data_IF_338344714569
#
_entry.id   IF_338344714569
#
_cell.length_a   1.000
_cell.length_b   1.000
_cell.length_c   1.000
_cell.angle_alpha   90.00
_cell.angle_beta   90.00
_cell.angle_gamma   90.00
#
_symmetry.space_group_name_H-M   'P 1'
#
loop_
_entity.id
_entity.type
_entity.pdbx_description
1 polymer ?
#
# COMPACT_ATOMS: atom_id res chain seq x y z
N UNK A 1 8.04 24.05 18.71
CA UNK A 1 8.14 24.70 17.33
C UNK A 1 7.27 23.68 15.96
N UNK A 2 5.70 23.58 16.20
CA UNK A 2 5.17 22.99 15.75
C UNK A 2 4.63 22.99 14.11
N UNK A 3 5.29 22.03 13.47
CA UNK A 3 5.12 22.52 11.85
C UNK A 3 4.14 22.12 11.59
N UNK A 4 2.62 22.40 11.59
CA UNK A 4 1.38 22.43 11.29
C UNK A 4 1.45 22.04 9.37
N UNK A 5 0.99 21.01 9.25
CA UNK A 5 1.44 20.08 7.68
C UNK A 5 -0.04 20.58 7.58
N UNK A 6 -0.43 22.12 6.74
CA UNK A 6 -1.47 22.61 5.74
C UNK A 6 -2.11 21.02 4.79
N UNK A 7 -3.15 20.66 4.58
CA UNK A 7 -3.61 19.87 3.58
C UNK A 7 -3.27 20.11 2.47
N UNK A 8 -3.00 21.12 2.18
CA UNK A 8 -2.04 21.04 1.02
C UNK A 8 -1.11 20.83 0.78
N UNK A 9 -0.09 20.09 1.61
CA UNK A 9 1.74 19.67 1.13
C UNK A 9 1.14 18.33 1.27
N UNK A 10 0.51 17.58 1.93
CA UNK A 10 -0.10 16.08 1.94
C UNK A 10 -0.76 15.87 0.41
N UNK A 11 -1.22 16.94 0.03
CA UNK A 11 -1.57 16.61 -1.11
C UNK A 11 -0.82 16.73 -2.88
N UNK A 12 -0.02 17.49 -2.50
CA UNK A 12 1.50 17.71 -3.42
C UNK A 12 2.30 16.43 -3.56
N UNK A 13 2.77 16.33 -1.78
CA UNK A 13 3.46 14.71 -1.80
C UNK A 13 2.74 13.85 -2.51
N UNK A 14 1.20 13.21 -2.05
CA UNK A 14 0.86 12.10 -2.47
C UNK A 14 0.70 12.51 -4.55
N UNK A 15 0.43 13.16 -4.73
CA UNK A 15 0.52 13.55 -6.49
C UNK A 15 1.81 13.26 -6.83
N UNK A 16 2.87 13.23 -6.33
CA UNK A 16 4.50 13.02 -6.47
C UNK A 16 4.28 11.56 -6.70
N UNK A 17 4.02 10.62 -5.39
CA UNK A 17 3.56 9.03 -5.50
C UNK A 17 3.07 8.45 -6.93
N UNK A 18 1.55 9.29 -7.04
CA UNK A 18 0.95 8.54 -8.20
C UNK A 18 -0.31 9.34 -8.69
N UNK A 19 -0.48 9.54 -9.83
CA UNK A 19 -1.47 10.33 -10.22
C UNK A 19 -2.83 10.53 -9.06
N UNK A 20 -3.29 11.60 -9.89
CA UNK A 20 -4.77 11.91 -8.91
C UNK A 20 -5.99 11.03 -9.79
N UNK A 21 -6.59 10.26 -9.19
CA UNK A 21 -7.96 9.12 -9.40
C UNK A 21 -9.34 9.96 -9.70
N UNK A 22 -10.49 9.45 -9.84
CA UNK A 22 -11.58 9.63 -9.36
C UNK A 22 -11.96 9.60 -8.11
N UNK A 23 -12.52 10.51 -6.95
CA UNK A 23 -12.47 10.29 -5.60
C UNK A 23 -14.38 10.38 -5.32
N UNK A 24 -14.42 9.13 -4.92
CA UNK A 24 -16.17 8.94 -5.22
C UNK A 24 -17.01 9.96 -3.61
N UNK A 25 -15.97 10.47 -3.01
CA UNK A 25 -16.21 11.27 -1.93
C UNK A 25 -15.53 12.34 -1.70
N UNK A 26 -15.94 13.60 -0.89
CA UNK A 26 -15.07 14.45 -0.85
C UNK A 26 -14.00 14.14 0.64
N UNK A 27 -14.56 12.95 1.43
CA UNK A 27 -13.61 12.29 2.58
C UNK A 27 -12.92 11.41 2.18
N UNK A 28 -13.19 10.98 0.94
CA UNK A 28 -12.24 9.56 0.59
C UNK A 28 -11.54 10.06 -0.58
N UNK A 29 -10.10 10.49 -1.01
CA UNK A 29 -9.66 10.62 -1.97
C UNK A 29 -8.06 9.46 -2.76
N UNK A 30 -8.07 9.44 -3.56
CA UNK A 30 -8.07 8.60 -4.82
C UNK A 30 -6.36 8.77 -5.60
N UNK A 31 -5.10 8.12 -5.36
CA UNK A 31 -4.63 8.03 -6.31
C UNK A 31 -3.71 6.73 -6.77
N UNK A 32 -3.44 6.83 -8.20
CA UNK A 32 -3.49 5.74 -8.80
C UNK A 32 -4.14 4.67 -9.65
N UNK A 33 -4.63 3.48 -9.72
CA UNK A 33 -4.92 2.57 -10.38
C UNK A 33 -5.57 1.75 -9.81
N UNK A 34 -6.80 1.69 -9.96
CA UNK A 34 -8.16 0.38 -9.92
C UNK A 34 -7.42 -1.00 -9.83
N UNK A 35 -6.10 -1.48 -10.71
CA UNK A 35 -5.86 -2.52 -11.15
C UNK A 35 -4.17 -2.20 -10.78
N UNK A 36 -3.69 -1.56 -10.34
CA UNK A 36 -1.78 -0.76 -9.81
C UNK A 36 -2.18 -0.32 -8.77
N UNK A 37 -1.13 0.47 -8.82
CA UNK A 37 -0.43 1.13 -7.44
C UNK A 37 -1.62 2.22 -7.04
N UNK A 38 -1.93 2.12 -6.02
CA UNK A 38 -2.98 2.74 -5.62
C UNK A 38 -2.70 3.71 -4.43
N UNK A 39 -3.64 4.26 -4.04
CA UNK A 39 -3.82 5.09 -2.68
C UNK A 39 -4.63 5.94 -2.89
N UNK A 40 -5.44 5.70 -0.76
CA UNK A 40 -6.49 6.22 -0.83
C UNK A 40 -6.46 7.18 0.68
N UNK A 41 -6.77 7.69 0.72
CA UNK A 41 -6.60 9.20 2.21
C UNK A 41 -7.69 8.92 2.27
N UNK A 42 -8.58 9.20 3.73
CA UNK A 42 -9.89 9.13 4.42
C UNK A 42 -9.54 10.32 5.02
N UNK A 43 -10.48 11.19 4.96
CA UNK A 43 -10.14 12.45 6.21
C UNK A 43 -11.63 12.54 7.13
N UNK A 44 -11.38 12.95 8.07
CA UNK A 44 -13.02 13.83 8.72
C UNK A 44 -12.32 15.37 9.14
N UNK A 45 -13.53 15.94 8.65
CA UNK A 45 -13.36 17.57 8.31
C UNK A 45 -12.35 18.23 7.62
N UNK A 46 -11.64 17.98 7.06
CA UNK A 46 -10.89 17.96 5.93
C UNK A 46 -8.95 17.33 6.65
N UNK A 47 -9.67 16.68 7.98
CA UNK A 47 -7.95 16.53 7.99
C UNK A 47 -7.56 14.66 7.80
N UNK A 48 -6.64 14.15 7.15
CA UNK A 48 -6.12 13.02 6.89
C UNK A 48 -6.64 12.21 8.07
N UNK A 49 -7.02 11.36 8.35
CA UNK A 49 -7.67 10.01 9.19
C UNK A 49 -6.27 8.48 9.37
N UNK A 50 -6.81 8.21 7.84
CA UNK A 50 -6.02 7.06 7.01
C UNK A 50 -5.51 7.28 5.99
N UNK A 51 -4.29 6.50 5.81
CA UNK A 51 -4.23 6.49 4.49
C UNK A 51 -3.87 4.96 4.43
N UNK A 52 -4.07 4.26 3.08
CA UNK A 52 -3.97 2.75 2.54
C UNK A 52 -3.17 2.90 1.05
N UNK A 53 -2.24 2.29 0.74
CA UNK A 53 -1.38 2.33 0.10
C UNK A 53 -1.33 0.25 -0.65
N UNK A 54 -1.65 0.64 -1.37
CA UNK A 54 -1.80 -0.78 -2.58
C UNK A 54 -0.92 -0.73 -3.32
N UNK A 55 0.17 -1.61 -3.52
CA UNK A 55 1.84 -1.98 -4.15
C UNK A 55 1.37 -3.15 -5.12
N UNK A 56 1.60 -2.71 -6.39
CA UNK A 56 1.21 -3.87 -7.43
C UNK A 56 2.64 -4.69 -7.65
N UNK A 57 2.67 -5.99 -7.29
CA UNK A 57 3.75 -6.72 -7.49
C UNK A 57 3.89 -7.37 -8.59
N UNK A 58 2.86 -7.61 -9.18
CA UNK A 58 3.13 -7.89 -10.94
C UNK A 58 4.16 -7.40 -11.46
N UNK A 59 4.19 -6.27 -11.55
CA UNK A 59 4.89 -4.99 -11.66
C UNK A 59 5.66 -3.91 -10.94
N UNK A 60 6.47 -4.27 -10.38
CA UNK A 60 7.34 -3.33 -9.34
C UNK A 60 7.81 -1.84 -9.68
N UNK A 61 6.87 -0.96 -9.32
CA UNK A 61 7.22 0.24 -9.59
C UNK A 61 8.47 0.69 -8.95
N UNK A 62 9.61 1.11 -8.55
CA UNK A 62 10.87 2.02 -7.79
C UNK A 62 10.17 3.56 -7.75
N UNK A 63 9.97 4.02 -8.22
CA UNK A 63 9.37 5.32 -8.10
C UNK A 63 8.59 5.70 -6.72
N UNK A 64 7.20 4.55 -7.75
CA UNK A 64 5.93 4.48 -6.50
C UNK A 64 6.69 4.30 -4.85
N UNK A 65 7.33 3.16 -4.95
CA UNK A 65 8.07 2.75 -4.03
C UNK A 65 8.40 3.51 -2.91
N UNK A 66 9.41 4.22 -3.87
CA UNK A 66 10.28 5.37 -2.75
C UNK A 66 9.95 6.27 -2.23
N UNK A 67 8.38 6.37 -3.51
CA UNK A 67 7.96 8.30 -2.46
C UNK A 67 7.24 7.43 -1.73
N UNK A 68 6.27 6.29 -1.56
CA UNK A 68 5.87 5.92 -0.63
C UNK A 68 6.34 5.92 1.42
N UNK A 69 7.52 5.39 0.94
CA UNK A 69 9.04 5.31 1.44
C UNK A 69 9.42 6.65 2.35
N UNK A 70 9.35 7.52 1.20
CA UNK A 70 9.81 8.43 1.28
C UNK A 70 8.57 9.56 1.88
N UNK A 71 7.20 9.50 1.75
CA UNK A 71 6.22 9.78 2.46
C UNK A 71 6.08 9.44 4.08
N UNK A 72 6.16 7.92 4.41
CA UNK A 72 6.01 7.72 5.76
C UNK A 72 7.55 7.87 6.35
N UNK A 73 8.67 8.26 6.10
CA UNK A 73 9.49 9.24 6.89
C UNK A 73 8.96 9.95 6.92
N UNK A 74 8.60 10.87 6.53
CA UNK A 74 8.23 13.04 6.32
C UNK A 74 7.46 12.75 7.68
N UNK A 75 6.18 11.83 7.20
CA UNK A 75 5.20 11.94 8.12
C UNK A 75 5.33 11.15 9.66
N UNK A 76 6.99 10.73 9.84
CA UNK A 76 7.30 10.01 11.05
C UNK A 76 6.02 8.66 11.52
N UNK A 77 6.02 7.81 10.36
CA UNK A 77 5.09 6.45 10.07
C UNK A 77 5.47 5.61 9.90
N UNK A 78 4.91 4.29 10.21
CA UNK A 78 5.35 2.95 9.95
C UNK A 78 4.34 2.44 8.75
N UNK A 79 4.90 1.77 7.86
CA UNK A 79 3.74 0.89 7.39
C UNK A 79 3.43 -0.65 8.18
N UNK A 80 2.49 -0.84 8.38
CA UNK A 80 1.69 -1.79 8.61
C UNK A 80 0.82 -2.49 7.37
N UNK A 81 1.37 -3.84 7.23
CA UNK A 81 0.40 -4.98 5.98
C UNK A 81 -0.49 -5.19 6.42
N UNK A 82 -1.45 -5.65 5.87
CA UNK A 82 -2.78 -6.46 5.61
C UNK A 82 -2.86 -7.11 7.14
N UNK A 83 -1.87 -8.17 7.27
CA UNK A 83 -1.92 -9.32 8.16
C UNK A 83 -0.96 -8.71 9.25
N UNK A 84 -1.01 -7.55 9.97
CA UNK A 84 -0.34 -6.91 10.88
C UNK A 84 0.93 -6.82 10.77
N UNK A 85 1.86 -7.30 9.68
CA UNK A 85 3.45 -7.13 10.18
C UNK A 85 3.34 -5.62 9.89
N UNK A 86 4.50 -5.16 11.24
CA UNK A 86 4.67 -3.70 10.87
C UNK A 86 6.10 -3.51 10.22
N UNK A 87 6.20 -2.96 9.43
CA UNK A 87 7.19 -2.86 8.34
C UNK A 87 8.18 -1.09 8.53
N UNK A 88 9.18 -1.06 9.23
CA UNK A 88 9.78 0.25 8.80
C UNK A 88 9.75 0.80 7.41
N UNK A 89 9.92 2.00 7.17
CA UNK A 89 9.96 2.39 6.02
C UNK A 89 11.74 2.78 5.62
N UNK A 90 11.74 1.71 5.28
CA UNK A 90 13.31 1.00 4.91
C UNK A 90 13.25 0.36 3.31
N UNK A 91 14.19 0.55 2.36
CA UNK A 91 14.37 -0.10 1.56
C UNK A 91 14.23 -1.48 1.55
N UNK A 92 15.00 -2.31 2.80
CA UNK A 92 15.24 -3.64 2.63
C UNK A 92 14.29 -4.06 3.40
N UNK A 93 13.29 -3.83 4.26
CA UNK A 93 12.29 -4.12 5.37
C UNK A 93 11.12 -3.92 4.35
N UNK A 94 10.96 -3.25 2.96
CA UNK A 94 9.46 -2.86 2.72
C UNK A 94 9.74 -4.57 1.49
N UNK A 95 10.94 -4.35 0.96
CA UNK A 95 11.12 -4.82 0.03
C UNK A 95 10.76 -6.70 0.42
N UNK A 96 11.47 -6.96 1.81
CA UNK A 96 11.30 -7.91 2.29
C UNK A 96 9.61 -8.55 2.96
N UNK A 97 8.98 -7.50 3.18
CA UNK A 97 7.73 -7.38 3.66
C UNK A 97 7.02 -7.64 1.80
N UNK A 98 7.45 -7.22 0.66
CA UNK A 98 6.61 -7.58 0.11
C UNK A 98 6.59 -9.12 -0.53
N UNK A 99 8.23 -9.47 -0.81
CA UNK A 99 8.27 -10.73 -0.73
C UNK A 99 7.79 -12.20 -0.21
N UNK A 100 7.32 -11.61 1.25
CA UNK A 100 6.99 -12.41 2.22
C UNK A 100 5.00 -12.59 2.41
N UNK A 101 4.62 -11.20 1.32
CA UNK A 101 3.18 -11.69 1.21
C UNK A 101 2.32 -12.37 0.38
N UNK A 102 1.01 -12.59 0.61
CA UNK A 102 0.29 -13.37 -0.15
C UNK A 102 0.20 -13.06 -1.39
N UNK A 103 0.18 -11.68 -1.77
CA UNK A 103 -0.38 -10.91 -2.91
C UNK A 103 1.19 -11.49 -3.91
N UNK A 104 1.95 -11.58 -3.00
CA UNK A 104 3.54 -11.70 -3.96
C UNK A 104 3.74 -13.26 -4.27
N UNK A 105 3.25 -14.57 -3.49
CA UNK A 105 2.99 -15.95 -3.47
C UNK A 105 2.18 -15.95 -5.44
N UNK A 106 0.50 -15.35 -5.02
CA UNK A 106 0.16 -15.33 -6.03
C UNK A 106 0.52 -14.55 -7.43
N UNK A 107 1.26 -13.72 -7.77
CA UNK A 107 1.77 -13.36 -8.23
C UNK A 107 2.59 -14.02 -8.93
N UNK A 108 3.42 -14.84 -8.24
CA UNK A 108 5.08 -15.67 -8.83
C UNK A 108 4.41 -16.71 -9.14
N UNK A 109 3.63 -17.39 -8.66
CA UNK A 109 3.17 -19.23 -9.01
C UNK A 109 1.21 -19.33 -8.49
N UNK A 110 1.02 -18.27 -9.45
CA UNK A 110 -0.73 -18.25 -9.19
C UNK A 110 -1.46 -19.79 -9.08
N UNK A 111 -0.21 -20.89 -9.98
CA UNK A 111 -1.21 -22.38 -9.64
C UNK A 111 -0.32 -23.24 -8.36
N UNK A 112 0.91 -22.66 -7.91
CA UNK A 112 1.18 -23.21 -6.61
C UNK A 112 0.52 -22.77 -5.04
N UNK A 113 0.09 -21.41 -5.37
CA UNK A 113 -0.95 -20.74 -4.64
C UNK A 113 -2.14 -21.36 -4.57
N UNK A 114 -2.76 -21.60 -5.37
CA UNK A 114 -4.29 -22.27 -5.42
C UNK A 114 -3.72 -23.82 -4.98
N UNK A 115 -2.91 -24.36 -5.23
CA UNK A 115 -2.60 -25.74 -4.98
C UNK A 115 -2.19 -25.65 -3.29
N UNK A 116 -1.96 -24.94 -2.65
CA UNK A 116 -2.01 -24.61 -1.28
C UNK A 116 -3.60 -24.83 -0.47
N UNK A 117 -4.33 -24.90 -1.16
CA UNK A 117 -5.94 -24.45 -0.58
C UNK A 117 -6.78 -26.06 -0.77
N UNK A 118 -5.99 -26.41 -1.80
CA UNK A 118 -6.52 -27.57 -1.85
C UNK A 118 -6.77 -29.33 -0.70
N UNK A 119 -7.42 -29.09 -0.07
CA UNK A 119 -7.25 -30.27 1.36
C UNK A 119 -6.70 -31.15 0.33
N UNK A 120 -5.60 -31.86 1.31
CA UNK A 120 -6.05 -33.53 0.97
C UNK A 120 -6.89 -33.72 0.93
N UNK A 121 -7.41 -34.89 -0.24
CA UNK A 121 -8.79 -35.61 0.12
C UNK A 121 -8.48 -36.39 1.28
N UNK A 122 -9.12 -36.04 2.15
CA UNK A 122 -8.90 -37.78 3.39
C UNK A 122 -9.49 -38.43 2.69
N UNK A 123 -8.43 -39.38 2.36
CA UNK A 123 -8.95 -40.99 1.85
C UNK A 123 -9.06 -41.72 3.20
N UNK A 124 -10.19 -41.38 3.74
CA UNK A 124 -11.16 -42.24 4.57
C UNK A 124 -12.25 -42.87 4.12
N UNK A 125 -11.89 -44.29 3.80
CA UNK A 125 -12.70 -45.48 3.73
C UNK A 125 -12.90 -46.32 2.15
#
# INVERSE_FOLDING_TARGET
MERRATSGGLFTQLAAIAAPGSSPTAELQTWGDEDGNRVDVWSVNGKATRMTARVDVRRLDARFSAMLLQFARVADSVLVRRDGLVVEPLVGAFGAALRTSEAWKYATDPAAYFASYAEPEDDDQ
#
